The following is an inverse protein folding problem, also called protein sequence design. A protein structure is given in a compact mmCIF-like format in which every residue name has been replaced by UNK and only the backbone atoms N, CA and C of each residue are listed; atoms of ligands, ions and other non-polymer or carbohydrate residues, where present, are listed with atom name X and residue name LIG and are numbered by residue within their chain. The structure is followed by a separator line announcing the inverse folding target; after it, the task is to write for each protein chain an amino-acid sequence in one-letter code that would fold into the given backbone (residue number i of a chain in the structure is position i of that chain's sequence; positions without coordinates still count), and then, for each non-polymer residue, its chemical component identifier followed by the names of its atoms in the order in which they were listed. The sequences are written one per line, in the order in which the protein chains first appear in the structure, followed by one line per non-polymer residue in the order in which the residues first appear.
data_IF_519786926229
#
_entry.id   IF_519786926229
#
_cell.length_a   1.000
_cell.length_b   1.000
_cell.length_c   1.000
_cell.angle_alpha   90.00
_cell.angle_beta   90.00
_cell.angle_gamma   90.00
#
_symmetry.space_group_name_H-M   'P 1'
#
loop_
_entity.id
_entity.type
_entity.pdbx_description
1 polymer ?
#
# COMPACT_ATOMS: atom_id res chain seq x y z
N UNK A 1 1.11 -21.50 -38.59
CA UNK A 1 -0.19 -22.53 -38.16
C UNK A 1 -0.09 -23.61 -39.26
N UNK A 2 -0.18 -24.97 -38.43
CA UNK A 2 -0.78 -25.95 -39.32
C UNK A 2 -1.62 -25.88 -40.16
N UNK A 3 -1.62 -26.75 -41.10
CA UNK A 3 -3.17 -26.95 -41.89
C UNK A 3 -2.45 -28.12 -43.13
N UNK A 4 -3.37 -29.32 -42.81
CA UNK A 4 -3.00 -30.38 -44.67
C UNK A 4 -1.55 -30.47 -44.03
N UNK A 5 -0.89 -30.78 -43.00
CA UNK A 5 0.42 -31.50 -42.77
C UNK A 5 1.38 -30.32 -43.69
N UNK A 6 1.07 -28.95 -43.80
CA UNK A 6 2.07 -27.85 -43.74
C UNK A 6 1.75 -26.65 -43.23
N UNK A 7 2.63 -25.99 -42.95
CA UNK A 7 2.92 -24.97 -41.89
C UNK A 7 3.02 -24.10 -42.57
N UNK A 8 2.33 -22.64 -42.80
CA UNK A 8 1.72 -21.46 -43.19
C UNK A 8 2.16 -20.40 -42.27
N UNK A 9 2.65 -19.40 -42.67
CA UNK A 9 3.04 -17.83 -42.21
C UNK A 9 2.12 -16.69 -42.37
N UNK A 10 1.22 -17.23 -43.47
CA UNK A 10 0.75 -16.21 -43.90
C UNK A 10 -0.04 -16.65 -45.05
N UNK A 11 -1.72 -15.94 -44.89
CA UNK A 11 -2.69 -16.31 -45.86
C UNK A 11 -2.23 -15.81 -47.37
N UNK A 12 -1.52 -15.29 -47.59
CA UNK A 12 -1.16 -15.28 -48.57
C UNK A 12 -0.32 -16.88 -49.27
N UNK A 13 0.34 -16.97 -48.67
CA UNK A 13 1.15 -18.57 -48.92
C UNK A 13 0.12 -19.54 -48.78
N UNK A 14 -1.03 -19.86 -48.19
CA UNK A 14 -2.03 -20.72 -48.33
C UNK A 14 -2.86 -20.57 -49.59
N UNK A 15 -2.93 -18.77 -49.67
CA UNK A 15 -3.56 -18.86 -51.21
C UNK A 15 -3.35 -19.57 -52.59
N UNK A 16 -1.55 -19.02 -52.57
CA UNK A 16 -0.78 -19.53 -53.50
C UNK A 16 -0.97 -21.12 -53.64
N UNK A 17 -0.91 -21.91 -52.49
CA UNK A 17 -1.13 -22.85 -52.43
C UNK A 17 -2.48 -24.02 -52.70
N UNK A 18 -3.28 -22.93 -52.62
CA UNK A 18 -4.60 -23.28 -52.99
C UNK A 18 -4.80 -23.08 -54.26
N UNK A 19 -4.56 -21.69 -54.74
CA UNK A 19 -4.33 -21.83 -56.12
C UNK A 19 -3.81 -22.60 -57.32
N UNK A 20 -2.59 -23.37 -56.92
CA UNK A 20 -2.06 -24.14 -56.90
C UNK A 20 -2.78 -25.83 -57.33
N UNK A 21 -2.56 -26.01 -56.50
CA UNK A 21 -3.44 -27.09 -56.00
C UNK A 21 -4.74 -27.38 -57.40
N UNK A 22 -5.41 -26.32 -57.69
CA UNK A 22 -6.39 -26.32 -58.44
C UNK A 22 -6.18 -26.16 -59.26
N UNK A 23 -5.05 -25.77 -60.09
CA UNK A 23 -4.74 -25.73 -61.51
C UNK A 23 -4.87 -23.81 -61.92
N UNK A 24 -5.56 -23.08 -60.85
CA UNK A 24 -6.13 -21.87 -60.99
C UNK A 24 -4.74 -20.41 -61.12
N UNK A 25 -5.15 -19.54 -61.99
CA UNK A 25 -4.77 -18.39 -61.90
C UNK A 25 -5.31 -17.62 -61.15
N UNK A 26 -4.46 -16.37 -60.32
CA UNK A 26 -4.93 -15.20 -60.33
C UNK A 26 -6.20 -14.36 -60.75
N UNK A 27 -6.36 -14.44 -62.29
CA UNK A 27 -7.04 -13.93 -62.60
C UNK A 27 -8.40 -14.93 -62.34
N UNK A 28 -8.55 -16.25 -62.39
CA UNK A 28 -9.38 -16.86 -62.52
C UNK A 28 -10.02 -16.78 -61.07
N UNK A 29 -9.39 -16.72 -59.90
CA UNK A 29 -9.66 -16.81 -58.60
C UNK A 29 -10.39 -14.92 -58.41
N UNK A 30 -10.25 -14.18 -59.26
CA UNK A 30 -10.77 -12.59 -59.28
C UNK A 30 -11.96 -12.84 -59.79
N UNK A 31 -12.14 -13.44 -61.07
CA UNK A 31 -14.05 -13.85 -61.51
C UNK A 31 -14.65 -14.42 -60.51
N UNK A 32 -14.43 -15.50 -59.79
CA UNK A 32 -14.85 -16.56 -59.03
C UNK A 32 -15.43 -15.51 -57.81
N UNK A 33 -14.72 -14.54 -57.26
CA UNK A 33 -14.77 -13.85 -56.44
C UNK A 33 -15.77 -12.40 -56.37
N UNK A 34 -15.63 -12.11 -57.62
CA UNK A 34 -16.18 -10.82 -58.41
C UNK A 34 -15.38 -9.74 -58.26
N UNK A 35 -13.89 -10.28 -57.98
CA UNK A 35 -13.55 -8.95 -57.81
C UNK A 35 -11.98 -8.57 -58.53
N UNK A 36 -11.63 -7.62 -58.79
CA UNK A 36 -10.55 -7.26 -59.48
C UNK A 36 -9.01 -7.90 -59.62
N UNK A 37 -8.12 -8.12 -60.04
CA UNK A 37 -7.22 -9.26 -60.29
C UNK A 37 -6.03 -8.60 -59.63
N UNK A 38 -6.09 -6.85 -59.66
CA UNK A 38 -5.04 -6.32 -58.41
C UNK A 38 -5.43 -6.75 -56.90
N UNK A 39 -6.72 -6.53 -56.38
CA UNK A 39 -7.08 -7.12 -55.12
C UNK A 39 -6.85 -8.32 -55.21
N UNK A 40 -6.92 -9.39 -55.49
CA UNK A 40 -6.43 -10.76 -55.44
C UNK A 40 -4.71 -10.99 -55.41
N UNK A 41 -4.29 -10.20 -56.25
CA UNK A 41 -2.85 -10.13 -56.16
C UNK A 41 -2.03 -9.53 -54.87
N UNK A 42 -2.93 -8.61 -54.55
CA UNK A 42 -2.38 -8.01 -53.31
C UNK A 42 -2.66 -9.15 -51.87
N UNK A 43 -3.99 -9.36 -52.18
CA UNK A 43 -4.14 -10.64 -51.04
C UNK A 43 -2.99 -11.73 -51.08
N UNK A 44 -2.99 -12.41 -52.60
CA UNK A 44 -1.48 -13.58 -52.71
C UNK A 44 -0.46 -12.78 -51.62
N UNK A 45 -0.22 -11.23 -52.14
CA UNK A 45 1.23 -10.69 -51.80
C UNK A 45 0.97 -10.32 -50.14
N UNK A 46 0.25 -10.67 -49.66
CA UNK A 46 -0.39 -10.29 -48.35
C UNK A 46 -0.22 -8.73 -47.85
N UNK A 47 -0.71 -8.22 -48.96
CA UNK A 47 -0.59 -6.42 -48.96
C UNK A 47 -2.15 -6.61 -48.75
N UNK A 48 -3.22 -7.18 -48.80
CA UNK A 48 -4.39 -6.74 -48.43
C UNK A 48 -5.27 -7.64 -47.69
N UNK A 49 -5.26 -7.25 -46.30
CA UNK A 49 -5.85 -7.81 -45.01
C UNK A 49 -7.04 -8.71 -45.54
N UNK A 50 -7.17 -9.93 -45.11
CA UNK A 50 -8.32 -10.62 -45.44
C UNK A 50 -9.15 -10.63 -44.16
N UNK A 51 -10.66 -9.97 -44.16
CA UNK A 51 -11.13 -9.82 -43.34
C UNK A 51 -12.29 -10.71 -43.20
N UNK A 52 -13.35 -10.42 -42.08
CA UNK A 52 -14.40 -11.82 -42.24
C UNK A 52 -15.84 -12.10 -43.43
N UNK A 53 -15.52 -10.85 -44.47
CA UNK A 53 -16.29 -11.18 -45.37
C UNK A 53 -15.60 -12.21 -46.39
N UNK A 54 -14.09 -11.81 -46.15
CA UNK A 54 -13.69 -12.15 -47.44
C UNK A 54 -13.03 -13.93 -47.06
N UNK A 55 -12.84 -13.88 -45.36
CA UNK A 55 -12.69 -15.20 -45.09
C UNK A 55 -13.81 -16.49 -45.42
N UNK A 56 -15.03 -15.87 -45.30
CA UNK A 56 -16.31 -16.47 -45.76
C UNK A 56 -16.09 -16.85 -47.33
N UNK A 57 -15.83 -16.03 -48.53
CA UNK A 57 -16.05 -15.98 -49.58
C UNK A 57 -14.91 -17.55 -50.21
N UNK A 58 -13.76 -16.97 -49.70
CA UNK A 58 -12.49 -18.00 -49.77
C UNK A 58 -12.95 -19.72 -49.14
N UNK A 59 -13.50 -19.70 -47.87
CA UNK A 59 -14.41 -20.86 -47.47
C UNK A 59 -15.67 -21.60 -48.39
N UNK A 60 -16.06 -20.73 -49.13
CA UNK A 60 -17.35 -21.26 -49.91
C UNK A 60 -16.56 -21.74 -51.50
N UNK A 61 -15.17 -21.17 -51.73
CA UNK A 61 -14.79 -21.45 -52.79
C UNK A 61 -13.90 -21.97 -52.80
N UNK A 62 -13.03 -22.51 -51.40
CA UNK A 62 -11.85 -23.47 -51.54
C UNK A 62 -12.18 -24.74 -50.63
N UNK A 63 -13.12 -24.71 -49.84
CA UNK A 63 -13.68 -25.50 -48.91
C UNK A 63 -12.60 -25.41 -47.50
N UNK A 64 -12.28 -24.43 -47.23
CA UNK A 64 -11.27 -24.44 -46.15
C UNK A 64 -11.79 -23.60 -45.36
N UNK A 65 -11.54 -23.99 -43.88
CA UNK A 65 -12.84 -23.11 -42.61
C UNK A 65 -12.15 -21.76 -42.84
N UNK A 66 -13.26 -20.43 -43.12
CA UNK A 66 -12.49 -19.31 -42.79
C UNK A 66 -12.30 -18.93 -41.12
N UNK A 67 -11.93 -19.57 -40.32
CA UNK A 67 -11.40 -19.29 -39.67
C UNK A 67 -9.74 -19.55 -39.47
N UNK A 68 -9.43 -20.53 -40.45
CA UNK A 68 -7.96 -20.98 -41.12
C UNK A 68 -7.59 -19.60 -41.72
N UNK A 69 -8.18 -18.65 -42.55
CA UNK A 69 -7.68 -17.85 -43.14
C UNK A 69 -7.66 -16.40 -41.90
N UNK A 70 -8.31 -15.90 -41.25
CA UNK A 70 -8.62 -15.01 -40.21
C UNK A 70 -7.00 -15.13 -38.87
N UNK A 71 -7.26 -16.68 -39.07
CA UNK A 71 -6.01 -17.31 -38.00
C UNK A 71 -4.28 -17.04 -38.34
N UNK A 72 -4.73 -17.22 -39.89
CA UNK A 72 -2.93 -16.56 -40.69
C UNK A 72 -2.59 -15.05 -40.68
N UNK A 73 -4.03 -14.52 -40.78
CA UNK A 73 -3.73 -12.69 -40.69
C UNK A 73 -3.95 -12.67 -39.64
N UNK A 74 -4.31 -13.08 -38.29
CA UNK A 74 -4.07 -12.75 -37.29
C UNK A 74 -2.57 -12.45 -36.65
N UNK A 75 -2.14 -14.07 -37.27
CA UNK A 75 -0.12 -14.26 -37.03
C UNK A 75 0.63 -13.31 -37.61
N UNK A 76 0.20 -12.96 -38.90
CA UNK A 76 0.97 -12.27 -39.64
C UNK A 76 1.14 -10.74 -39.03
N UNK A 77 -0.64 -9.76 -38.69
CA UNK A 77 -0.14 -8.89 -37.99
C UNK A 77 0.53 -8.79 -36.62
N UNK A 78 0.07 -9.27 -36.03
CA UNK A 78 1.39 -9.93 -35.03
C UNK A 78 2.53 -9.44 -35.28
N UNK A 79 3.04 -10.77 -36.23
CA UNK A 79 4.71 -10.13 -36.14
C UNK A 79 4.66 -8.99 -37.07
N UNK A 80 4.22 -8.56 -37.89
CA UNK A 80 4.56 -7.15 -38.37
C UNK A 80 4.37 -6.09 -37.49
N UNK A 81 3.04 -5.98 -36.51
CA UNK A 81 3.18 -5.13 -34.98
C UNK A 81 4.23 -5.34 -34.20
N UNK A 82 5.10 -6.44 -34.14
CA UNK A 82 6.17 -6.53 -32.93
C UNK A 82 7.70 -6.36 -34.06
N UNK A 83 7.59 -6.52 -35.37
CA UNK A 83 9.19 -5.83 -35.78
C UNK A 83 8.84 -4.63 -35.49
N UNK A 84 7.84 -3.65 -35.78
CA UNK A 84 7.42 -2.28 -35.58
C UNK A 84 7.57 -1.75 -34.27
N UNK A 85 6.90 -2.72 -33.58
CA UNK A 85 6.80 -2.15 -32.03
C UNK A 85 8.08 -1.60 -31.20
N UNK A 86 8.17 -0.21 -30.53
CA UNK A 86 9.03 -0.52 -29.30
C UNK A 86 8.54 -1.25 -28.50
N UNK A 87 8.55 -2.00 -27.51
CA UNK A 87 8.35 -2.23 -26.80
C UNK A 87 8.45 -1.48 -25.57
N UNK A 88 7.87 -0.71 -24.90
CA UNK A 88 7.82 0.02 -23.46
C UNK A 88 7.98 -0.57 -22.50
N UNK A 89 9.16 -0.66 -22.07
CA UNK A 89 9.90 -1.82 -20.90
C UNK A 89 9.41 -1.60 -20.08
N UNK A 90 8.79 -0.29 -19.31
CA UNK A 90 8.03 0.05 -17.73
C UNK A 90 6.33 -0.28 -17.91
N UNK A 91 5.41 -0.66 -19.28
CA UNK A 91 4.67 -0.47 -19.36
C UNK A 91 4.14 -1.65 -18.37
N UNK A 92 4.40 -3.08 -18.04
CA UNK A 92 4.06 -3.73 -17.00
C UNK A 92 4.04 -3.60 -15.60
N UNK A 93 5.59 -2.82 -15.20
CA UNK A 93 5.96 -2.56 -13.90
C UNK A 93 4.57 -1.12 -13.53
N UNK A 94 4.72 -0.18 -14.65
CA UNK A 94 3.70 1.22 -14.52
C UNK A 94 1.90 0.10 -14.22
N UNK A 95 1.63 -0.66 -15.10
CA UNK A 95 0.28 -1.63 -14.46
C UNK A 95 0.41 -1.86 -13.08
N UNK A 96 1.46 -2.46 -12.37
CA UNK A 96 1.24 -3.27 -11.34
C UNK A 96 1.72 -1.79 -10.36
N UNK A 97 2.02 -0.59 -10.39
CA UNK A 97 1.85 0.30 -9.84
C UNK A 97 1.21 1.40 -9.64
N UNK A 98 0.53 1.33 -10.37
CA UNK A 98 -1.24 1.94 -11.24
C UNK A 98 -2.17 1.48 -10.77
N UNK A 99 -2.32 -0.42 -10.16
CA UNK A 99 -3.37 -0.96 -9.94
C UNK A 99 -3.09 -0.90 -7.97
N UNK A 100 -1.79 -0.63 -7.63
CA UNK A 100 -1.72 -1.17 -6.45
C UNK A 100 -1.54 0.07 -5.11
N UNK A 101 -0.83 0.85 -6.01
CA UNK A 101 -0.54 2.64 -5.28
C UNK A 101 -1.50 3.34 -5.35
N UNK A 102 -1.86 4.49 -3.97
CA UNK A 102 -2.81 5.34 -4.34
C UNK A 102 -2.46 6.35 -4.70
N UNK A 103 -1.72 6.21 -5.91
CA UNK A 103 -1.27 7.40 -6.78
C UNK A 103 -2.20 9.04 -6.61
N UNK A 104 -3.15 8.68 -7.24
CA UNK A 104 -4.03 10.28 -6.92
C UNK A 104 -4.32 11.00 -5.76
N UNK A 105 -4.31 9.76 -4.50
CA UNK A 105 -3.99 10.65 -3.53
C UNK A 105 -2.23 10.86 -2.82
N UNK A 106 -1.55 10.03 -3.37
CA UNK A 106 -0.54 10.59 -3.19
C UNK A 106 0.29 12.33 -3.95
N UNK A 107 -0.67 12.34 -4.94
CA UNK A 107 -0.58 13.34 -5.34
C UNK A 107 -1.22 14.71 -5.01
N UNK A 108 -2.17 14.49 -4.72
CA UNK A 108 -3.23 15.21 -3.46
C UNK A 108 -2.96 15.60 -2.66
N UNK A 109 -1.54 14.82 -1.43
CA UNK A 109 -0.73 15.17 -0.20
C UNK A 109 0.49 15.91 -0.92
N UNK A 110 0.65 16.24 -2.20
CA UNK A 110 1.88 16.65 -2.49
C UNK A 110 3.47 15.42 -2.43
N UNK A 111 3.02 14.11 -2.27
CA UNK A 111 4.37 13.47 -1.78
C UNK A 111 4.94 13.03 -3.59
N UNK A 112 4.20 13.19 -4.48
CA UNK A 112 4.70 12.80 -5.84
C UNK A 112 4.34 14.35 -6.72
N UNK A 113 5.12 15.33 -7.22
CA UNK A 113 4.88 16.69 -7.40
C UNK A 113 4.66 16.22 -9.37
N UNK A 114 3.35 15.89 -9.27
CA UNK A 114 2.81 15.77 -10.85
C UNK A 114 1.28 16.44 -10.92
N UNK A 115 0.61 16.92 -11.83
CA UNK A 115 -0.43 17.61 -12.03
C UNK A 115 -1.61 16.48 -11.82
N UNK A 116 -0.74 15.26 -13.11
CA UNK A 116 -2.45 14.40 -13.23
C UNK A 116 -1.55 13.13 -13.09
N UNK A 117 -2.20 12.12 -12.70
CA UNK A 117 -2.00 10.59 -12.91
C UNK A 117 -1.80 10.15 -14.64
N UNK A 118 -2.09 10.88 -15.56
CA UNK A 118 -1.86 10.75 -16.79
C UNK A 118 -0.80 11.18 -17.90
N UNK A 119 0.15 12.24 -16.51
CA UNK A 119 1.38 12.14 -17.00
C UNK A 119 2.32 10.76 -16.39
N UNK A 120 2.37 9.99 -17.05
CA UNK A 120 2.61 8.71 -16.68
C UNK A 120 4.45 8.71 -16.35
N UNK A 121 5.00 9.80 -17.67
CA UNK A 121 6.54 9.71 -17.51
C UNK A 121 6.84 10.45 -16.25
N UNK A 122 6.51 11.91 -15.68
CA UNK A 122 6.41 12.77 -14.41
C UNK A 122 6.19 11.69 -13.49
N UNK A 123 5.15 10.69 -13.15
CA UNK A 123 4.80 10.17 -11.82
C UNK A 123 5.82 9.37 -11.85
N UNK A 124 6.60 8.33 -13.07
CA UNK A 124 7.01 7.81 -12.73
C UNK A 124 8.43 8.02 -11.97
N UNK A 125 8.92 8.94 -12.49
CA UNK A 125 9.95 9.85 -12.40
C UNK A 125 10.16 10.14 -10.94
N UNK A 126 9.16 10.78 -10.71
CA UNK A 126 8.48 10.98 -8.91
C UNK A 126 8.49 10.03 -8.14
N UNK A 127 7.80 8.53 -8.67
CA UNK A 127 7.66 7.61 -7.67
C UNK A 127 9.49 7.14 -7.28
N UNK A 128 9.92 6.82 -8.85
CA UNK A 128 11.61 6.78 -8.49
C UNK A 128 12.32 7.33 -7.33
N UNK A 129 12.08 8.67 -7.38
CA UNK A 129 12.46 9.74 -6.31
C UNK A 129 11.85 9.55 -4.79
N UNK A 130 10.54 9.44 -4.96
CA UNK A 130 9.78 8.74 -3.62
C UNK A 130 10.47 7.58 -3.15
N UNK A 131 10.46 6.81 -3.53
CA UNK A 131 11.00 5.37 -2.74
C UNK A 131 12.86 5.08 -3.28
N UNK A 132 13.11 6.28 -3.47
CA UNK A 132 14.98 6.58 -3.64
C UNK A 132 15.73 5.44 -4.44
N UNK A 133 15.07 4.66 -5.58
CA UNK A 133 15.38 3.73 -6.73
C UNK A 133 16.06 4.31 -7.76
N UNK A 134 16.57 3.95 -8.67
CA UNK A 134 17.43 4.26 -9.50
C UNK A 134 16.81 3.96 -10.60
N UNK A 135 15.32 2.77 -10.67
CA UNK A 135 14.36 2.61 -11.47
C UNK A 135 13.02 1.89 -11.01
N UNK A 136 11.99 2.21 -11.76
CA UNK A 136 10.79 1.94 -11.52
C UNK A 136 10.87 0.46 -11.26
N UNK A 137 11.44 -0.81 -11.92
CA UNK A 137 11.45 -1.98 -11.56
C UNK A 137 12.42 -2.27 -10.27
N UNK A 138 12.63 -1.42 -9.58
CA UNK A 138 13.27 -1.32 -8.07
C UNK A 138 12.63 -1.14 -7.05
N UNK A 139 11.43 -0.44 -7.22
CA UNK A 139 10.43 -0.26 -6.34
C UNK A 139 10.15 -1.83 -5.56
N UNK A 140 10.04 -1.75 -4.67
CA UNK A 140 9.88 -2.79 -3.39
C UNK A 140 8.33 -3.52 -3.49
N UNK A 141 7.11 -3.00 -3.71
CA UNK A 141 5.95 -3.47 -4.50
C UNK A 141 5.66 -4.31 -5.24
N UNK A 142 6.77 -4.06 -6.10
CA UNK A 142 6.75 -4.79 -7.38
C UNK A 142 7.36 -6.53 -6.67
N UNK A 143 6.64 -7.57 -7.55
CA UNK A 143 6.52 -8.73 -6.95
C UNK A 143 8.15 -9.24 -7.27
N UNK A 144 8.96 -9.06 -8.60
CA UNK A 144 10.21 -9.55 -8.54
C UNK A 144 11.74 -8.02 -7.56
N UNK A 145 10.76 -7.15 -7.24
CA UNK A 145 11.71 -6.55 -6.02
C UNK A 145 11.50 -7.03 -4.72
N UNK A 146 10.32 -7.42 -4.08
CA UNK A 146 9.64 -7.66 -3.26
C UNK A 146 10.49 -9.08 -2.48
N UNK A 147 11.02 -9.50 -3.55
CA UNK A 147 12.22 -10.95 -3.03
C UNK A 147 13.82 -10.90 -3.01
N UNK A 148 13.76 -9.26 -3.10
CA UNK A 148 15.24 -8.66 -2.36
C UNK A 148 15.33 -8.18 -1.39
N UNK A 149 13.80 -8.05 -1.11
CA UNK A 149 13.67 -7.32 0.62
C UNK A 149 13.37 -7.96 1.50
N UNK A 150 14.10 -8.13 2.75
CA UNK A 150 13.91 -9.09 3.57
C UNK A 150 12.91 -8.41 4.74
N UNK A 151 12.11 -7.22 3.91
CA UNK A 151 11.19 -6.29 4.87
C UNK A 151 9.66 -6.75 4.74
N UNK A 152 8.88 -7.42 5.65
CA UNK A 152 7.99 -7.64 5.65
C UNK A 152 7.32 -8.23 4.30
N UNK A 153 6.70 -9.27 4.20
CA UNK A 153 5.99 -9.74 3.01
C UNK A 153 4.73 -9.92 2.82
N UNK A 154 4.05 -9.01 3.97
CA UNK A 154 2.77 -9.02 4.27
C UNK A 154 2.06 -7.66 4.33
N UNK A 155 3.43 -6.00 3.94
CA UNK A 155 2.58 -5.15 3.84
C UNK A 155 1.83 -4.79 2.72
N UNK A 156 1.02 -3.89 2.97
CA UNK A 156 -0.15 -3.41 0.97
C UNK A 156 1.22 -2.15 0.82
N UNK A 157 0.98 -2.02 -0.67
CA UNK A 157 1.79 -1.20 -1.66
C UNK A 157 1.47 0.23 -0.61
N UNK A 158 -0.02 0.36 -0.31
CA UNK A 158 -0.43 1.81 0.53
C UNK A 158 0.27 1.90 1.70
N UNK A 159 0.92 0.72 3.03
CA UNK A 159 1.42 0.61 4.03
C UNK A 159 2.82 1.46 3.43
N UNK A 160 3.43 0.38 2.82
CA UNK A 160 4.80 0.83 2.00
C UNK A 160 4.64 2.40 1.74
N UNK A 161 4.33 2.77 0.86
CA UNK A 161 4.21 4.49 0.18
C UNK A 161 4.37 4.78 1.82
N UNK A 162 3.68 4.89 2.82
CA UNK A 162 3.44 5.61 3.79
C UNK A 162 4.44 5.29 5.20
N UNK A 163 5.30 4.02 4.91
CA UNK A 163 5.95 3.65 5.67
C UNK A 163 7.49 4.68 5.05
N UNK A 164 7.63 4.84 3.61
CA UNK A 164 8.78 5.78 2.97
C UNK A 164 8.56 7.29 2.74
N UNK A 165 7.40 7.61 3.58
CA UNK A 165 6.96 8.65 3.56
C UNK A 165 7.40 9.08 5.16
N UNK A 166 7.02 8.90 6.40
CA UNK A 166 7.99 8.77 7.73
C UNK A 166 9.18 8.64 7.65
N UNK A 167 9.78 7.77 7.05
CA UNK A 167 11.29 7.45 6.51
C UNK A 167 11.76 9.19 5.90
N UNK A 168 11.01 9.37 5.19
CA UNK A 168 11.69 10.56 4.75
C UNK A 168 11.42 12.04 5.57
N UNK A 169 10.35 12.07 6.26
CA UNK A 169 10.58 13.35 7.68
C UNK A 169 11.20 13.04 8.11
N UNK A 170 11.46 11.75 8.61
CA UNK A 170 12.32 11.54 9.81
C UNK A 170 13.65 11.60 9.57
N UNK A 171 14.34 11.60 8.27
CA UNK A 171 15.69 11.46 7.87
C UNK A 171 15.77 12.85 7.86
N UNK A 172 15.14 14.16 7.84
CA UNK A 172 15.13 15.54 8.21
C UNK A 172 14.58 16.36 9.42
N UNK A 173 14.96 14.98 10.36
CA UNK A 173 13.78 15.75 11.60
C UNK A 173 15.88 15.79 12.79
N UNK A 174 15.77 16.48 13.38
CA UNK A 174 17.03 16.30 14.31
C UNK A 174 16.30 15.77 15.31
N UNK A 175 17.01 14.66 16.14
CA UNK A 175 16.83 14.19 17.65
C UNK A 175 18.14 14.68 18.53
N UNK A 176 18.12 14.45 19.82
CA UNK A 176 18.73 14.34 20.49
C UNK A 176 19.68 12.72 20.34
N UNK A 177 20.94 12.53 21.46
CA UNK A 177 21.68 11.18 20.99
C UNK A 177 20.23 10.35 21.62
N UNK A 178 19.90 9.07 21.35
CA UNK A 178 19.50 8.38 21.62
C UNK A 178 19.90 7.52 22.61
N UNK A 179 19.15 7.11 23.61
CA UNK A 179 19.31 6.72 25.37
C UNK A 179 18.25 5.86 25.64
N UNK A 180 18.24 4.14 25.81
CA UNK A 180 17.15 3.43 26.47
C UNK A 180 17.01 3.91 27.41
N UNK A 181 17.56 4.39 28.14
CA UNK A 181 17.38 5.03 29.98
C UNK A 181 16.65 6.14 30.26
N UNK A 182 16.92 6.82 28.87
CA UNK A 182 16.24 8.42 28.94
C UNK A 182 14.70 7.95 28.41
N UNK A 183 14.70 6.78 27.69
CA UNK A 183 12.85 6.58 27.64
C UNK A 183 12.65 5.80 28.65
N UNK A 184 12.98 5.20 29.10
CA UNK A 184 12.42 4.28 30.37
C UNK A 184 12.19 5.13 32.03
N UNK A 185 13.08 6.36 32.26
CA UNK A 185 12.53 7.25 32.76
C UNK A 185 11.55 8.00 32.11
N UNK A 186 11.53 8.93 31.13
CA UNK A 186 10.04 9.22 30.21
C UNK A 186 8.73 8.55 30.11
N UNK A 187 8.65 7.29 30.19
CA UNK A 187 7.47 6.65 30.59
C UNK A 187 6.76 7.51 31.83
N UNK A 188 7.84 7.62 33.12
CA UNK A 188 6.84 7.89 34.39
C UNK A 188 6.10 9.41 33.67
N UNK A 189 6.89 10.33 33.37
CA UNK A 189 6.86 11.44 32.87
C UNK A 189 5.60 11.37 31.94
N UNK A 190 5.54 10.28 30.55
CA UNK A 190 4.18 10.41 29.95
C UNK A 190 3.30 9.55 30.40
N UNK A 191 3.40 8.75 31.76
CA UNK A 191 2.14 8.80 32.51
C UNK A 191 1.47 9.76 33.36
N UNK A 192 2.40 10.51 33.56
CA UNK A 192 1.66 12.09 34.15
C UNK A 192 1.42 12.97 33.16
N UNK A 193 1.46 13.22 31.79
CA UNK A 193 0.87 13.78 31.08
C UNK A 193 -0.78 13.30 30.37
N UNK A 194 -0.57 11.90 30.37
CA UNK A 194 -1.81 11.00 30.24
C UNK A 194 -2.67 11.59 31.40
N UNK A 195 -3.02 11.82 32.76
CA UNK A 195 -3.96 12.54 32.88
C UNK A 195 -4.92 13.46 32.56
N UNK A 196 -4.53 14.21 31.64
CA UNK A 196 -5.04 14.89 30.72
C UNK A 196 -5.20 15.26 29.20
N UNK A 197 -6.48 15.67 28.67
CA UNK A 197 -6.14 15.95 27.45
C UNK A 197 -4.93 16.48 26.47
N UNK A 198 -4.51 17.94 27.44
CA UNK A 198 -3.62 18.96 26.91
C UNK A 198 -1.75 17.98 26.95
N UNK A 199 -1.74 17.18 28.06
CA UNK A 199 -1.05 16.23 28.14
C UNK A 199 -0.41 15.80 26.95
N UNK A 200 -1.15 15.21 25.51
CA UNK A 200 -0.36 14.90 24.03
C UNK A 200 0.10 15.65 23.65
N UNK A 201 0.40 17.03 23.64
CA UNK A 201 0.74 17.91 23.19
C UNK A 201 2.75 18.00 23.61
N UNK A 202 2.73 17.90 24.67
CA UNK A 202 4.29 17.67 24.95
C UNK A 202 4.80 16.18 24.58
N UNK A 203 4.21 15.38 24.13
CA UNK A 203 4.55 13.93 23.80
C UNK A 203 6.04 14.16 22.71
N UNK A 204 5.71 14.81 21.73
CA UNK A 204 7.12 15.43 20.54
C UNK A 204 8.50 15.53 21.04
N UNK A 205 8.10 16.83 22.54
CA UNK A 205 9.24 16.76 22.52
C UNK A 205 9.85 15.50 23.76
N UNK A 206 9.36 15.07 24.58
CA UNK A 206 9.77 14.19 25.51
C UNK A 206 10.05 13.21 24.85
N UNK A 207 9.70 12.88 23.28
CA UNK A 207 10.09 11.83 22.51
C UNK A 207 11.70 12.47 21.64
N UNK A 208 11.63 13.87 21.67
CA UNK A 208 13.21 14.41 20.74
C UNK A 208 13.76 14.59 21.95
N UNK A 209 13.41 14.68 23.06
CA UNK A 209 14.61 14.51 24.16
C UNK A 209 15.54 13.25 24.64
N UNK A 210 14.29 12.32 24.21
CA UNK A 210 14.89 10.48 24.08
C UNK A 210 15.91 10.12 22.73
N UNK A 211 15.64 11.13 21.86
CA UNK A 211 16.54 11.02 20.92
C UNK A 211 15.64 9.82 20.19
N UNK A 212 14.11 10.27 19.73
CA UNK A 212 13.06 9.54 19.34
C UNK A 212 12.58 10.27 18.25
N UNK A 213 12.81 10.11 16.99
CA UNK A 213 12.02 10.83 15.80
C UNK A 213 10.84 10.51 15.58
N UNK A 214 9.89 11.66 16.34
CA UNK A 214 7.98 10.95 15.77
C UNK A 214 7.49 12.30 15.31
N UNK A 215 6.84 11.51 14.54
CA UNK A 215 6.15 11.84 13.29
C UNK A 215 4.42 11.36 13.25
N UNK A 216 3.95 11.92 13.00
CA UNK A 216 2.60 11.90 12.43
C UNK A 216 2.34 11.99 10.71
N UNK A 217 2.21 11.14 10.24
CA UNK A 217 1.33 11.08 8.95
C UNK A 217 -0.01 10.27 8.63
N UNK A 218 -0.71 10.99 8.22
CA UNK A 218 -2.06 10.77 8.47
C UNK A 218 -2.15 9.42 7.41
N UNK A 219 -2.70 8.38 7.90
CA UNK A 219 -3.13 7.32 7.04
C UNK A 219 -3.65 7.16 5.43
N UNK A 220 -3.08 6.44 4.20
CA UNK A 220 -3.65 6.07 3.24
C UNK A 220 -4.71 5.40 3.09
N UNK A 221 -5.61 5.90 2.20
CA UNK A 221 -7.19 4.91 2.48
C UNK A 221 -6.46 3.65 2.07
N UNK A 222 -7.60 2.82 2.65
CA UNK A 222 -7.18 1.50 3.07
C UNK A 222 -5.88 0.98 3.69
N UNK A 223 -4.95 2.05 4.20
CA UNK A 223 -3.92 0.98 5.27
C UNK A 223 -4.00 0.30 5.98
N UNK A 224 -4.77 1.05 6.87
CA UNK A 224 -5.23 0.72 7.93
C UNK A 224 -4.41 0.42 8.64
N UNK A 225 -3.33 1.60 9.08
CA UNK A 225 -2.20 1.25 9.67
C UNK A 225 -2.54 2.46 11.30
N UNK A 226 -1.65 2.00 12.26
CA UNK A 226 -1.92 2.60 13.31
C UNK A 226 -0.22 3.38 13.84
N UNK A 227 0.82 2.45 13.68
CA UNK A 227 1.96 2.94 14.02
C UNK A 227 2.92 1.87 13.14
N UNK A 228 4.14 2.93 13.77
CA UNK A 228 5.59 2.23 12.99
C UNK A 228 6.67 2.11 14.49
N UNK A 229 7.07 1.26 14.39
CA UNK A 229 8.76 1.29 14.85
C UNK A 229 10.10 1.21 13.59
N UNK A 230 10.86 1.98 13.15
CA UNK A 230 11.95 1.25 12.49
C UNK A 230 13.06 2.47 13.21
N UNK A 231 14.41 2.09 12.13
CA UNK A 231 15.76 2.64 12.70
C UNK A 231 16.23 3.65 11.42
N UNK A 232 16.73 4.39 11.48
CA UNK A 232 17.50 5.06 10.06
C UNK A 232 18.73 4.41 10.40
N UNK A 233 19.35 4.33 11.52
CA UNK A 233 20.77 3.94 11.19
C UNK A 233 20.74 3.00 13.03
N UNK A 234 21.72 2.48 13.26
CA UNK A 234 22.27 1.97 14.82
C UNK A 234 21.39 2.41 16.08
N UNK A 235 21.31 3.67 15.75
CA UNK A 235 21.26 4.78 17.10
C UNK A 235 20.23 5.88 16.61
N UNK A 236 19.57 5.66 15.92
CA UNK A 236 18.14 7.05 15.16
C UNK A 236 16.97 5.93 15.40
N UNK A 237 16.17 5.95 16.02
CA UNK A 237 14.78 5.20 16.25
C UNK A 237 13.88 6.36 15.64
N UNK A 238 13.02 6.08 14.94
CA UNK A 238 11.58 6.08 14.77
C UNK A 238 10.75 6.11 15.03
N UNK A 239 9.63 6.41 15.50
CA UNK A 239 8.31 6.17 15.99
C UNK A 239 7.08 7.10 14.82
N UNK A 240 6.46 6.69 14.06
CA UNK A 240 5.60 7.31 13.00
C UNK A 240 4.07 7.07 13.71
N UNK A 241 3.08 7.57 13.72
CA UNK A 241 1.87 7.47 13.77
C UNK A 241 0.87 8.14 12.94
N UNK A 242 -0.25 7.33 12.60
CA UNK A 242 -0.98 7.82 11.62
C UNK A 242 -2.98 8.41 12.38
N UNK A 243 -2.74 8.13 13.57
CA UNK A 243 -3.35 8.82 14.80
C UNK A 243 -4.96 8.47 13.30
N UNK A 244 -5.13 7.39 13.09
CA UNK A 244 -6.17 7.12 12.30
C UNK A 244 -7.52 7.43 13.23
N UNK A 245 -7.34 7.12 14.59
CA UNK A 245 -9.10 7.15 15.31
C UNK A 245 -8.92 8.60 15.55
N UNK A 246 -8.11 9.68 15.73
CA UNK A 246 -7.66 10.47 16.74
C UNK A 246 -8.49 10.80 17.89
N UNK A 247 -8.61 9.84 18.59
CA UNK A 247 -8.83 9.28 19.88
C UNK A 247 -8.05 8.90 21.10
N UNK A 248 -8.16 9.84 22.06
CA UNK A 248 -6.84 9.70 23.53
C UNK A 248 -6.45 8.15 23.62
N UNK A 249 -7.18 7.45 23.59
CA UNK A 249 -7.17 5.88 24.31
C UNK A 249 -6.30 5.66 23.20
N UNK A 250 -6.51 5.70 21.98
CA UNK A 250 -5.58 4.79 20.63
C UNK A 250 -4.43 5.41 20.67
N UNK A 251 -4.23 7.01 21.03
CA UNK A 251 -2.91 7.62 20.80
C UNK A 251 -2.12 7.35 21.91
N UNK A 252 -2.41 6.86 23.26
CA UNK A 252 -1.91 6.09 24.28
C UNK A 252 -1.15 5.17 24.36
N UNK A 253 -2.66 3.87 23.35
CA UNK A 253 -2.37 2.83 23.74
C UNK A 253 -0.50 2.42 22.47
N UNK A 254 -1.31 3.17 21.15
CA UNK A 254 -0.14 3.39 20.15
C UNK A 254 1.23 3.45 20.25
N UNK A 255 1.35 4.63 20.69
CA UNK A 255 2.69 5.20 21.17
C UNK A 255 3.36 4.86 22.28
N UNK A 256 2.84 4.16 23.32
CA UNK A 256 3.23 3.19 24.51
C UNK A 256 3.67 1.46 23.95
N UNK A 257 2.93 1.08 22.65
CA UNK A 257 2.78 0.14 22.27
C UNK A 257 4.48 0.13 21.30
N UNK A 258 4.42 1.38 19.70
CA UNK A 258 5.81 1.77 19.60
C UNK A 258 6.91 1.92 20.31
N UNK A 259 7.07 2.79 21.20
CA UNK A 259 8.03 2.79 22.30
C UNK A 259 8.51 1.52 23.28
N UNK A 260 7.91 0.48 23.20
CA UNK A 260 8.32 -0.95 23.43
C UNK A 260 9.14 -1.68 22.54
N UNK A 261 8.46 -1.06 21.09
CA UNK A 261 9.65 -1.95 19.89
C UNK A 261 11.10 -1.27 20.42
N UNK A 262 10.80 0.19 20.19
CA UNK A 262 12.21 1.26 20.51
C UNK A 262 12.80 0.67 21.71
N UNK A 263 12.24 -0.08 22.95
CA UNK A 263 13.14 -0.32 24.05
C UNK A 263 13.44 -1.52 23.68
N UNK A 264 13.24 -2.37 22.83
CA UNK A 264 13.28 -4.16 22.33
C UNK A 264 14.28 -4.32 21.67
N UNK A 265 15.06 -2.65 20.98
CA UNK A 265 15.46 -2.61 19.50
C UNK A 265 14.98 -3.69 18.35
N UNK A 266 13.49 -3.33 18.33
CA UNK A 266 12.89 -4.04 17.48
C UNK A 266 12.83 -3.28 16.43
N UNK A 267 12.36 -3.18 14.73
CA UNK A 267 12.73 -2.32 13.92
C UNK A 267 13.99 -2.40 13.00
N UNK A 268 14.99 -2.94 13.98
CA UNK A 268 16.68 -2.15 13.08
C UNK A 268 16.74 -3.15 11.70
N UNK A 269 15.96 -4.26 11.93
CA UNK A 269 16.47 -5.42 10.68
C UNK A 269 15.82 -5.36 9.12
N UNK A 270 14.69 -4.50 10.16
CA UNK A 270 13.15 -3.87 8.94
C UNK A 270 12.39 -3.59 9.67
N UNK A 271 11.57 -2.18 9.37
CA UNK A 271 10.39 -1.75 9.77
C UNK A 271 9.25 -2.56 10.57
N UNK A 272 8.53 -2.62 11.57
CA UNK A 272 7.39 -3.00 12.21
C UNK A 272 6.53 -1.96 12.16
N UNK A 273 5.65 -2.63 11.28
CA UNK A 273 4.52 -1.80 10.79
C UNK A 273 2.99 -2.44 11.48
N UNK A 274 2.84 -1.62 12.37
CA UNK A 274 1.35 -1.81 12.94
C UNK A 274 0.20 -1.72 12.78
N UNK A 275 -0.78 -2.70 12.16
CA UNK A 275 -2.49 -2.10 11.52
C UNK A 275 -3.29 -2.89 12.23
N UNK A 276 -4.21 -2.00 12.41
CA UNK A 276 -5.34 -2.66 13.14
C UNK A 276 -5.28 -3.39 14.46
N UNK A 277 -4.62 -2.27 15.41
CA UNK A 277 -4.13 -2.60 16.60
C UNK A 277 -5.40 -2.43 17.74
N UNK A 278 -6.64 -2.39 17.67
CA UNK A 278 -7.90 -1.54 17.88
C UNK A 278 -8.89 -3.13 17.77
N UNK A 279 -8.53 -4.23 16.75
CA UNK A 279 -9.56 -5.32 16.57
C UNK A 279 -8.82 -6.11 17.81
N UNK A 280 -10.20 -6.92 17.91
CA UNK A 280 -10.48 -7.80 18.82
C UNK A 280 -9.12 -8.96 19.24
N UNK A 281 -8.89 -9.45 17.57
CA UNK A 281 -7.75 -10.50 17.61
C UNK A 281 -6.33 -9.52 17.90
N UNK A 282 -5.71 -8.21 18.23
CA UNK A 282 -4.85 -7.93 17.94
C UNK A 282 -3.72 -8.35 18.95
N UNK A 283 -3.09 -8.88 18.89
CA UNK A 283 -1.43 -9.43 19.68
C UNK A 283 -2.78 -10.65 20.62
N UNK A 284 -3.09 -11.04 20.02
CA UNK A 284 -3.86 -12.24 20.57
C UNK A 284 -4.24 -13.59 20.26
N UNK A 285 -3.39 -14.67 19.89
CA UNK A 285 -3.75 -15.94 19.01
C UNK A 285 -2.18 -16.23 19.29
N UNK A 286 -2.46 -18.11 18.59
CA UNK A 286 -1.28 -18.78 18.77
C UNK A 286 -0.20 -18.36 17.99
N UNK A 287 -0.53 -17.20 16.51
CA UNK A 287 0.05 -17.24 15.67
C UNK A 287 1.03 -15.67 15.54
N UNK A 288 0.70 -14.91 16.76
CA UNK A 288 0.97 -13.73 17.51
C UNK A 288 2.48 -13.58 18.00
N UNK A 289 3.38 -13.10 16.81
CA UNK A 289 5.01 -12.79 17.29
C UNK A 289 5.06 -12.49 18.52
N UNK A 290 6.22 -13.06 19.11
CA UNK A 290 6.30 -12.62 20.79
C UNK A 290 6.57 -11.26 20.98
N UNK A 291 7.08 -10.75 20.02
CA UNK A 291 6.82 -9.52 20.52
C UNK A 291 6.04 -8.48 20.15
N UNK A 292 5.18 -8.60 19.29
CA UNK A 292 3.63 -8.26 19.51
C UNK A 292 3.11 -7.96 20.63
N UNK A 293 3.13 -9.24 21.01
CA UNK A 293 2.66 -9.82 22.45
C UNK A 293 3.02 -8.95 23.58
N UNK A 294 4.37 -8.88 23.85
CA UNK A 294 5.41 -8.05 24.64
C UNK A 294 4.88 -6.97 24.64
N UNK A 295 4.79 -6.06 23.44
CA UNK A 295 4.23 -4.76 23.16
C UNK A 295 3.08 -4.21 23.65
N UNK A 296 1.52 -5.09 23.16
CA UNK A 296 0.32 -5.00 23.58
C UNK A 296 0.80 -5.08 25.28
N UNK A 297 1.03 -5.97 25.64
CA UNK A 297 1.17 -6.07 27.05
C UNK A 297 1.40 -4.76 28.06
N UNK A 298 2.46 -4.68 27.07
CA UNK A 298 3.35 -3.11 27.81
C UNK A 298 2.35 -1.95 27.36
N UNK A 299 1.64 -2.11 26.32
CA UNK A 299 0.91 -1.09 26.49
C UNK A 299 -0.27 -0.96 26.75
N UNK A 300 -0.73 -1.92 27.04
CA UNK A 300 -2.17 -2.21 28.49
C UNK A 300 -1.75 -1.85 29.66
N UNK A 301 -0.89 -2.65 30.17
CA UNK A 301 -0.30 -1.99 31.23
C UNK A 301 -0.32 -0.92 32.03
N UNK A 302 0.48 -0.05 30.64
CA UNK A 302 0.76 1.11 30.94
C UNK A 302 -0.56 2.12 30.93
N UNK A 303 -1.94 1.71 29.83
CA UNK A 303 -2.89 3.01 29.90
C UNK A 303 -3.46 2.33 31.37
N UNK A 304 -4.09 0.87 31.61
CA UNK A 304 -4.87 0.46 32.91
C UNK A 304 -4.18 -0.74 32.67
N UNK A 305 -3.46 -0.49 34.24
CA UNK A 305 -2.99 -2.14 34.45
C UNK A 305 -4.68 -3.29 34.55
N UNK A 306 -4.11 -4.24 34.07
CA UNK A 306 -4.76 -5.74 33.99
C UNK A 306 -5.48 -5.88 35.10
N UNK A 307 -5.13 -6.26 36.03
CA UNK A 307 -5.25 -6.61 37.37
C UNK A 307 -6.67 -5.12 38.33
N UNK A 308 -6.11 -4.04 37.55
CA UNK A 308 -6.66 -2.97 38.44
C UNK A 308 -8.34 -2.82 37.64
N UNK A 309 -8.26 -2.98 35.98
CA UNK A 309 -9.17 -3.44 35.37
C UNK A 309 -10.03 -4.55 35.63
N UNK A 310 -9.83 -5.69 35.72
CA UNK A 310 -10.28 -6.91 36.22
C UNK A 310 -11.23 -6.28 37.69
N UNK A 311 -10.80 -6.38 38.61
CA UNK A 311 -11.38 -5.93 40.12
C UNK A 311 -12.02 -4.83 39.68
N UNK A 312 -11.94 -3.81 38.65
CA UNK A 312 -12.81 -2.60 38.79
C UNK A 312 -14.44 -3.37 37.65
N UNK A 313 -14.02 -4.61 36.67
CA UNK A 313 -15.02 -5.02 36.05
C UNK A 313 -15.77 -6.23 36.99
N UNK A 314 -15.00 -6.88 37.68
CA UNK A 314 -16.11 -7.88 38.92
C UNK A 314 -16.88 -7.19 39.49
N UNK A 315 -16.38 -5.69 40.34
CA UNK A 315 -17.24 -5.04 41.18
C UNK A 315 -18.53 -4.24 40.34
N UNK A 316 -18.61 -4.02 39.07
CA UNK A 316 -19.07 -3.11 38.60
C UNK A 316 -20.29 -3.58 37.31
N UNK A 317 -19.18 -4.75 36.98
CA UNK A 317 -20.35 -5.33 35.77
C UNK A 317 -21.91 -6.10 36.32
N UNK A 318 -22.54 -5.77 35.46
CA UNK A 318 -22.60 -5.29 34.16
C UNK A 318 -23.20 -3.79 34.16
N UNK A 319 -23.45 -3.31 35.11
CA UNK A 319 -23.79 -1.66 35.12
C UNK A 319 -22.61 -0.70 35.38
N UNK A 320 -22.16 0.24 34.71
CA UNK A 320 -21.12 0.80 35.00
C UNK A 320 -21.82 2.08 34.66
N UNK A 321 -21.06 2.58 35.25
CA UNK A 321 -21.90 4.41 35.45
C UNK A 321 -20.75 5.15 35.05
N UNK A 322 -21.10 6.87 35.04
CA UNK A 322 -20.04 7.64 33.95
C UNK A 322 -19.38 8.04 34.83
N UNK A 323 -19.89 7.82 36.78
CA UNK A 323 -19.41 8.38 37.96
C UNK A 323 -18.24 7.28 38.38
N UNK A 324 -18.67 6.06 37.98
CA UNK A 324 -17.45 4.91 38.18
C UNK A 324 -16.28 4.98 37.26
N UNK A 325 -16.62 5.34 36.20
CA UNK A 325 -15.45 5.77 35.02
C UNK A 325 -14.24 6.77 35.70
N UNK A 326 -15.12 7.56 35.62
CA UNK A 326 -14.70 9.05 36.03
C UNK A 326 -13.88 8.38 37.47
N UNK A 327 -14.42 8.00 38.43
CA UNK A 327 -14.30 7.61 39.64
C UNK A 327 -12.35 7.13 39.98
N UNK A 328 -12.61 5.87 38.80
CA UNK A 328 -11.52 4.86 38.67
C UNK A 328 -10.12 5.24 37.62
N UNK A 329 -10.61 6.37 36.66
CA UNK A 329 -9.78 7.12 36.12
C UNK A 329 -8.81 8.27 36.88
N UNK A 330 -9.67 8.62 38.12
CA UNK A 330 -8.88 9.55 39.03
C UNK A 330 -8.32 8.92 39.94
N UNK A 331 -8.31 7.44 40.11
CA UNK A 331 -7.35 6.53 41.12
C UNK A 331 -6.27 6.07 40.48
N UNK A 332 -6.57 5.54 38.94
CA UNK A 332 -5.48 5.64 38.37
C UNK A 332 -4.61 6.87 37.72
N UNK A 333 -5.03 8.25 37.94
CA UNK A 333 -4.10 9.30 37.69
C UNK A 333 -4.10 9.53 35.94
N UNK A 334 -5.35 8.98 35.11
CA UNK A 334 -5.55 8.80 34.17
C UNK A 334 -6.52 9.68 33.16
N UNK A 335 -6.59 10.36 31.90
CA UNK A 335 -7.72 10.37 31.51
C UNK A 335 -9.13 9.63 31.63
N UNK A 336 -10.52 9.86 31.67
CA UNK A 336 -11.52 9.02 31.78
C UNK A 336 -11.92 8.24 30.57
N UNK A 337 -11.08 8.67 29.49
CA UNK A 337 -10.78 8.55 28.04
C UNK A 337 -9.94 7.28 28.00
N UNK A 338 -8.96 7.42 28.21
CA UNK A 338 -8.18 6.03 28.50
C UNK A 338 -8.65 4.90 28.90
N UNK A 339 -9.72 4.81 30.16
CA UNK A 339 -10.17 3.85 31.05
C UNK A 339 -11.04 3.46 29.36
N UNK A 340 -12.30 4.94 29.54
CA UNK A 340 -13.19 4.26 28.68
C UNK A 340 -12.70 3.33 27.58
N UNK A 341 -11.65 3.47 26.78
CA UNK A 341 -11.50 2.93 25.49
C UNK A 341 -11.28 1.64 25.73
N UNK A 342 -10.17 1.32 27.45
CA UNK A 342 -10.11 -0.54 27.49
C UNK A 342 -11.15 -0.87 28.13
N UNK A 343 -12.15 -0.24 28.68
CA UNK A 343 -13.12 -0.71 29.18
C UNK A 343 -14.66 -1.49 28.07
N UNK A 344 -14.21 -0.60 26.95
CA UNK A 344 -15.06 -0.89 25.91
C UNK A 344 -14.71 -2.19 25.27
N UNK A 345 -13.43 -2.17 25.51
CA UNK A 345 -12.22 -3.02 24.41
C UNK A 345 -13.18 -4.73 25.41
N UNK A 346 -12.33 -4.76 26.83
CA UNK A 346 -12.99 -5.92 27.50
C UNK A 346 -14.29 -5.98 27.75
N UNK A 347 -14.83 -5.55 27.49
CA UNK A 347 -17.09 -5.36 27.49
C UNK A 347 -17.46 -5.90 26.56
N UNK A 348 -16.39 -5.51 25.71
CA UNK A 348 -17.07 -5.40 23.55
C UNK A 348 -18.38 -4.65 23.46
N UNK A 349 -18.27 -4.02 24.22
CA UNK A 349 -19.66 -1.97 24.68
C UNK A 349 -18.85 -1.25 24.34
N UNK A 350 -19.04 -1.21 22.40
CA UNK A 350 -17.97 0.21 21.74
C UNK A 350 -19.25 1.50 21.60
N UNK A 351 -20.26 1.04 22.10
CA UNK A 351 -21.50 1.92 22.42
C UNK A 351 -21.33 3.22 23.77
N UNK A 352 -20.71 2.41 24.33
CA UNK A 352 -20.43 3.11 25.89
C UNK A 352 -19.28 4.38 25.97
N UNK A 353 -19.95 5.00 26.63
CA UNK A 353 -18.29 6.16 26.89
C UNK A 353 -18.12 6.73 26.10
N UNK A 354 -18.73 6.97 24.82
CA UNK A 354 -17.79 7.71 23.92
C UNK A 354 -17.78 9.52 23.83
N UNK A 355 -18.36 10.10 24.75
CA UNK A 355 -17.94 11.12 25.17
C UNK A 355 -16.66 11.33 25.93
N UNK A 356 -16.27 10.57 26.65
CA UNK A 356 -14.85 10.24 27.14
C UNK A 356 -13.52 10.55 25.92
N UNK A 357 -14.25 9.84 24.95
CA UNK A 357 -12.73 9.84 23.43
C UNK A 357 -13.02 10.67 23.32
N UNK A 358 -12.11 11.51 23.58
CA UNK A 358 -11.41 12.96 22.78
C UNK A 358 -10.64 12.97 21.91
N UNK A 359 -10.62 13.83 20.62
CA UNK A 359 -10.10 13.79 19.82
C UNK A 359 -7.92 14.68 20.24
N UNK A 360 -7.61 14.25 19.74
CA UNK A 360 -5.95 14.64 20.58
C UNK A 360 -5.07 15.18 18.95
N UNK A 361 -5.26 15.21 17.68
CA UNK A 361 -4.76 15.59 16.81
C UNK A 361 -4.40 17.12 17.04
N UNK A 362 -5.60 17.97 17.03
CA UNK A 362 -5.28 19.49 17.15
C UNK A 362 -4.59 19.93 18.32
N UNK A 363 -4.73 19.44 19.41
CA UNK A 363 -4.16 19.56 20.57
C UNK A 363 -2.52 19.17 20.54
N UNK A 364 -1.76 17.85 20.18
CA UNK A 364 -0.69 17.75 19.59
C UNK A 364 0.12 18.88 17.98
N UNK A 365 -0.93 18.75 17.32
CA UNK A 365 -0.04 19.42 16.10
C UNK A 365 0.36 20.55 16.35
N UNK A 366 0.62 21.66 16.97
CA UNK A 366 1.49 22.78 17.21
C UNK A 366 2.77 22.41 17.35
N UNK A 367 3.05 21.26 18.44
CA UNK A 367 4.01 20.68 18.90
C UNK A 367 4.67 19.65 18.15
N UNK A 368 3.88 18.89 16.63
CA UNK A 368 4.46 17.41 16.25
C UNK A 368 4.47 18.16 14.75
N UNK A 369 5.73 17.20 14.23
CA UNK A 369 6.04 17.14 12.43
C UNK A 369 4.55 16.63 12.15
N UNK A 370 4.06 16.82 11.07
CA UNK A 370 2.35 16.15 10.44
C UNK A 370 2.57 16.53 8.86
N UNK A 371 1.97 15.29 8.41
CA UNK A 371 2.15 14.93 7.13
C UNK A 371 0.77 14.68 6.95
N UNK A 372 -0.09 15.30 5.98
CA UNK A 372 -1.94 14.85 5.73
C UNK A 372 -2.98 16.08 6.69
N UNK A 373 -3.72 16.13 6.68
CA UNK A 373 -5.37 17.05 6.73
C UNK A 373 -4.96 18.24 6.39
N UNK A 374 -4.54 18.83 5.33
CA UNK A 374 -4.21 19.51 4.69
C UNK A 374 -2.82 19.95 4.58
N UNK A 375 -2.14 19.58 5.53
CA UNK A 375 -0.55 20.07 6.32
C UNK A 375 0.48 18.99 5.39
N UNK A 376 1.31 19.82 4.49
CA UNK A 376 2.38 18.99 4.06
C UNK A 376 3.93 18.93 4.86
N UNK A 377 4.65 17.84 5.16
CA UNK A 377 6.14 18.18 5.70
C UNK A 377 6.57 18.48 5.23
N UNK A 378 7.67 19.77 5.07
CA UNK A 378 8.64 20.09 4.07
C UNK A 378 9.51 18.77 3.98
N UNK A 379 10.17 17.91 3.08
CA UNK A 379 11.22 17.28 3.17
C UNK A 379 12.23 17.57 1.91
N UNK A 380 13.24 17.90 1.92
CA UNK A 380 13.78 18.42 0.70
C UNK A 380 14.11 17.26 -0.53
N UNK A 381 14.35 17.75 -1.47
CA UNK A 381 13.95 16.96 -2.48
C UNK A 381 15.84 16.17 -2.66
#
# INVERSE_FOLDING_TARGET
MEFKNKTYRSPGQLLVDLLKSRGWTRRSLAIVLAMDETGVSKMVADKRHIDGSLALMLEEVFGVPANVFLTLQSELDLNRARLVANPDPGRAARALLYADLPINEMIRRGWIAAESVKDTKTVEKELVRFFGVERVDDIEILPHAAKKSTANTDATPAQIAWLYRVKQIASEMLACAFSPDAVRFALSRLRTLMSTQDGVANVPRVMAECGIRFVLVEALTGSKIDGVCFWLDDKSPVVGMSLRFDRIDNFWFVLRHELEHVLQCHGKSGAMLDAELEKERAGTGPDVAEEERVANEAAQSFCVPADSLDAFVARKAPFFSERDLIGFARILKVHPGVVAGQLQRKTKRYDRFRDHLVNVREIIAPNAIKDGWGDVAPVEP
#
